data_IF_171660944115
#
_entry.id   IF_171660944115
#
_cell.length_a   1.000
_cell.length_b   1.000
_cell.length_c   1.000
_cell.angle_alpha   90.00
_cell.angle_beta   90.00
_cell.angle_gamma   90.00
#
_symmetry.space_group_name_H-M   'P 1'
#
loop_
_entity.id
_entity.type
_entity.pdbx_description
1 polymer ?
#
# COMPACT_ATOMS: atom_id res chain seq x y z
N UNK A 1 7.73 0.88 12.27
CA UNK A 1 7.02 1.78 11.10
C UNK A 1 6.19 2.87 12.00
N UNK A 2 5.36 3.13 12.53
CA UNK A 2 4.94 4.00 13.44
C UNK A 2 5.56 5.05 14.23
N UNK A 3 6.35 4.63 14.46
CA UNK A 3 7.84 6.00 15.10
C UNK A 3 7.19 7.39 14.93
N UNK A 4 7.10 7.88 16.09
CA UNK A 4 6.51 8.72 15.73
C UNK A 4 4.77 9.52 15.35
N UNK A 5 4.09 8.36 14.54
CA UNK A 5 2.84 9.02 14.43
C UNK A 5 1.96 8.94 16.35
N UNK A 6 1.48 10.11 16.44
CA UNK A 6 0.51 9.60 17.66
C UNK A 6 -0.71 9.12 17.36
N UNK A 7 -1.30 8.50 18.63
CA UNK A 7 -3.15 7.97 18.51
C UNK A 7 -3.87 9.42 18.66
N UNK A 8 -5.03 9.19 18.45
CA UNK A 8 -5.86 10.25 18.57
C UNK A 8 -5.94 10.56 20.22
N UNK A 9 -5.01 10.09 21.26
CA UNK A 9 -5.10 9.98 22.94
C UNK A 9 -3.40 11.46 22.96
N UNK A 10 -2.69 11.30 21.68
CA UNK A 10 -1.43 12.03 21.72
C UNK A 10 -0.67 10.82 21.93
N UNK A 11 -0.25 9.61 22.41
CA UNK A 11 0.50 8.86 22.53
C UNK A 11 1.20 8.79 21.40
N UNK A 12 2.30 7.99 21.31
CA UNK A 12 3.40 7.33 20.59
C UNK A 12 2.73 6.09 20.40
N UNK A 13 2.39 5.77 18.90
CA UNK A 13 2.10 4.04 18.63
C UNK A 13 3.22 3.30 17.66
N UNK A 14 3.03 1.87 18.22
CA UNK A 14 4.16 1.14 18.19
C UNK A 14 5.43 1.11 18.80
N UNK A 15 6.01 -0.10 18.23
CA UNK A 15 7.50 0.14 18.95
C UNK A 15 8.33 -0.19 17.53
N UNK A 16 9.60 0.12 17.65
CA UNK A 16 11.22 -0.49 17.05
C UNK A 16 10.84 -1.22 16.64
N UNK A 17 10.58 -2.07 15.13
CA UNK A 17 10.32 -3.01 14.52
C UNK A 17 11.66 -3.56 13.65
N UNK A 18 12.99 -2.68 13.59
CA UNK A 18 13.29 -3.14 11.90
C UNK A 18 14.54 -4.14 12.25
N UNK A 19 14.43 -5.27 13.85
CA UNK A 19 15.16 -5.89 14.18
C UNK A 19 14.37 -7.44 13.45
N UNK A 20 12.96 -7.18 12.81
CA UNK A 20 12.48 -8.01 12.84
C UNK A 20 12.43 -8.36 10.92
N UNK A 21 12.65 -9.46 10.27
CA UNK A 21 12.59 -9.47 9.40
C UNK A 21 11.48 -9.32 8.16
N UNK A 22 11.21 -8.70 7.19
CA UNK A 22 10.42 -8.50 6.34
C UNK A 22 9.01 -9.37 6.61
N UNK A 23 9.89 -10.27 5.90
CA UNK A 23 8.20 -11.85 6.18
C UNK A 23 7.24 -11.87 7.33
N UNK A 24 7.44 -10.95 8.62
CA UNK A 24 7.25 -11.03 9.96
C UNK A 24 5.78 -10.40 9.28
N UNK A 25 5.82 -9.45 8.47
CA UNK A 25 4.56 -8.32 8.35
C UNK A 25 3.85 -8.52 6.85
N UNK A 26 2.67 -8.38 7.34
CA UNK A 26 1.40 -8.42 6.06
C UNK A 26 1.11 -6.50 5.72
N UNK A 27 1.40 -6.37 4.99
CA UNK A 27 1.18 -5.15 4.27
C UNK A 27 0.18 -5.24 3.21
N UNK A 28 -0.47 -4.35 3.23
CA UNK A 28 -2.25 -3.79 2.58
C UNK A 28 -2.06 -2.05 2.39
N UNK A 29 -2.81 -1.84 1.17
CA UNK A 29 -3.53 -0.16 0.99
C UNK A 29 -4.71 -0.30 1.69
N UNK A 30 -5.20 -1.40 1.86
CA UNK A 30 -7.01 -1.23 2.02
C UNK A 30 -7.17 -2.55 1.91
N UNK A 31 -8.42 -3.30 3.09
CA UNK A 31 -8.95 -4.46 3.31
C UNK A 31 -10.48 -4.17 3.43
N UNK A 32 -11.57 -5.24 4.09
CA UNK A 32 -12.16 -4.98 4.52
C UNK A 32 -12.69 -4.35 5.39
N UNK A 33 -11.73 -3.70 6.57
CA UNK A 33 -12.07 -3.25 8.03
C UNK A 33 -12.14 -1.59 7.11
N UNK A 34 -11.03 -1.13 6.63
CA UNK A 34 -10.11 -0.21 5.97
C UNK A 34 -11.94 0.82 5.25
N UNK A 35 -12.24 -0.01 4.19
CA UNK A 35 -13.43 0.18 3.51
C UNK A 35 -14.73 -0.10 4.09
N UNK A 36 -14.92 -1.11 4.86
CA UNK A 36 -16.39 -1.33 4.95
C UNK A 36 -16.60 -0.70 6.31
N UNK A 37 -15.65 -0.12 7.31
CA UNK A 37 -15.68 0.93 7.91
C UNK A 37 -16.06 2.69 7.51
N UNK A 38 -15.71 2.78 6.40
CA UNK A 38 -16.46 4.04 5.58
C UNK A 38 -18.08 4.07 5.07
N UNK A 39 -18.63 5.16 5.90
CA UNK A 39 -20.07 5.08 5.30
C UNK A 39 -20.55 4.70 4.20
N UNK A 40 -19.80 4.93 3.24
CA UNK A 40 -20.67 4.54 1.59
C UNK A 40 -19.39 3.25 1.26
N UNK A 41 -18.45 2.88 2.20
CA UNK A 41 -17.77 2.19 1.42
C UNK A 41 -17.09 2.14 0.47
N UNK A 42 -16.50 3.15 0.13
CA UNK A 42 -15.68 3.76 -1.07
C UNK A 42 -14.02 3.59 -0.83
N UNK A 43 -13.94 2.83 -2.18
CA UNK A 43 -12.90 2.25 -2.17
C UNK A 43 -10.97 3.57 -2.59
N UNK A 44 -10.08 2.95 -2.11
CA UNK A 44 -9.21 3.55 -2.99
C UNK A 44 -8.89 4.56 -4.21
N UNK A 45 -9.41 3.31 -5.62
CA UNK A 45 -9.24 4.30 -6.64
C UNK A 45 -10.42 5.17 -6.99
N UNK A 46 -11.36 5.66 -5.87
CA UNK A 46 -12.19 6.93 -5.75
C UNK A 46 -12.04 7.78 -4.58
N UNK A 47 -11.22 7.34 -3.89
CA UNK A 47 -10.22 8.44 -2.65
C UNK A 47 -8.99 9.19 -3.10
N UNK A 48 -8.12 8.22 -4.06
CA UNK A 48 -6.63 8.90 -4.21
C UNK A 48 -6.53 9.11 -5.58
N UNK A 49 -5.61 9.70 -6.02
CA UNK A 49 -4.74 10.03 -7.19
C UNK A 49 -4.76 9.02 -7.79
N UNK A 50 -4.61 8.73 -9.26
CA UNK A 50 -4.67 7.44 -9.86
C UNK A 50 -3.07 6.96 -10.25
N UNK A 51 -2.32 7.73 -10.29
CA UNK A 51 -1.11 7.73 -10.22
C UNK A 51 -0.30 7.39 -8.74
N UNK A 52 -0.92 8.21 -7.78
CA UNK A 52 -0.49 7.86 -6.44
C UNK A 52 -0.66 6.79 -6.01
N UNK A 53 -2.35 5.37 -6.62
CA UNK A 53 -2.47 4.33 -6.09
C UNK A 53 -1.18 3.77 -6.87
N UNK A 54 -1.09 3.82 -8.03
CA UNK A 54 -0.09 2.91 -9.06
C UNK A 54 1.61 3.15 -7.87
N UNK A 55 1.72 4.00 -7.64
CA UNK A 55 2.48 4.29 -7.33
C UNK A 55 3.04 3.70 -5.69
N UNK A 56 1.85 3.38 -4.95
CA UNK A 56 1.62 3.07 -3.52
C UNK A 56 1.34 1.29 -3.97
N UNK A 57 0.71 1.12 -5.14
CA UNK A 57 0.59 -0.50 -5.40
C UNK A 57 2.31 -1.06 -5.79
N UNK A 58 2.89 -0.27 -6.45
CA UNK A 58 4.29 -0.90 -6.60
C UNK A 58 5.15 -0.70 -5.02
N UNK A 59 4.87 -0.50 -4.22
CA UNK A 59 5.40 0.05 -2.78
C UNK A 59 4.72 -1.78 -2.18
N UNK A 60 3.67 -1.79 -2.48
CA UNK A 60 2.71 -3.33 -1.61
C UNK A 60 3.24 -4.21 -1.95
N UNK A 61 3.50 -4.61 -3.58
CA UNK A 61 3.75 -5.42 -4.41
C UNK A 61 5.42 -5.73 -4.33
N UNK A 62 6.04 -4.87 -4.55
CA UNK A 62 7.66 -4.96 -4.78
C UNK A 62 8.67 -4.65 -3.32
N UNK A 63 7.84 -4.46 -2.00
CA UNK A 63 8.14 -4.75 -0.71
C UNK A 63 8.82 -5.82 -0.67
N UNK A 64 9.33 -6.21 0.43
CA UNK A 64 9.60 -7.86 0.78
C UNK A 64 8.91 -8.25 2.00
N UNK A 65 8.00 -7.39 1.94
CA UNK A 65 6.74 -7.79 3.32
C UNK A 65 5.70 -8.56 2.48
N UNK A 66 5.04 -9.29 3.14
CA UNK A 66 3.79 -10.34 2.61
C UNK A 66 2.74 -9.17 2.10
N UNK A 67 2.65 -9.09 1.01
CA UNK A 67 1.57 -8.31 0.75
C UNK A 67 -0.14 -9.00 0.56
N UNK A 68 -0.92 -8.26 1.19
CA UNK A 68 -2.56 -8.59 0.76
C UNK A 68 -3.30 -7.86 0.15
N UNK A 69 -4.11 -8.63 -1.00
CA UNK A 69 -4.68 -7.33 -1.34
C UNK A 69 -6.09 -7.72 -0.95
N UNK A 70 -6.57 -6.92 -1.12
CA UNK A 70 -8.00 -6.85 -1.25
C UNK A 70 -9.41 -7.19 -2.41
N UNK A 71 -9.74 -8.20 -2.61
CA UNK A 71 -10.62 -8.62 -4.03
C UNK A 71 -10.92 -7.24 -4.59
N UNK A 72 -10.67 -7.00 -5.89
CA UNK A 72 -11.05 -6.35 -6.57
C UNK A 72 -10.06 -4.95 -6.57
N UNK A 73 -8.92 -5.02 -5.95
CA UNK A 73 -8.06 -4.01 -6.25
C UNK A 73 -7.37 -4.37 -7.41
N UNK A 74 -6.93 -5.12 -7.99
CA UNK A 74 -6.56 -5.82 -9.10
C UNK A 74 -7.30 -4.88 -10.56
N UNK A 75 -8.89 -4.51 -10.01
CA UNK A 75 -9.32 -4.04 -11.44
C UNK A 75 -9.41 -2.43 -11.09
N UNK A 76 -8.99 -1.83 -10.15
CA UNK A 76 -9.18 -0.85 -9.36
C UNK A 76 -11.22 -0.71 -9.62
N UNK A 77 -11.45 -2.01 -8.78
CA UNK A 77 -12.85 -2.12 -8.49
C UNK A 77 -13.36 -1.08 -8.08
N UNK A 78 -14.47 -0.19 -8.09
CA UNK A 78 -15.39 0.94 -8.27
C UNK A 78 -16.55 0.46 -7.06
N UNK A 79 -16.87 -0.70 -7.27
CA UNK A 79 -17.89 -1.15 -6.43
C UNK A 79 -17.51 -0.94 -4.86
N UNK A 80 -18.43 -0.57 -4.20
CA UNK A 80 -18.15 -0.43 -2.69
C UNK A 80 -18.33 -1.35 -2.30
N UNK A 81 -17.52 -1.53 -0.83
CA UNK A 81 -17.52 -2.63 0.22
C UNK A 81 -18.55 -1.70 1.11
N UNK A 82 -19.25 -2.12 1.57
CA UNK A 82 -20.51 -1.80 2.29
C UNK A 82 -20.08 -2.83 3.95
N UNK A 83 -20.23 -2.06 5.44
CA UNK A 83 -20.71 -2.64 6.08
C UNK A 83 -21.99 -3.83 5.99
N UNK A 84 -22.00 -5.22 5.95
CA UNK A 84 -23.34 -5.72 6.04
C UNK A 84 -23.11 -6.93 7.02
N UNK A 85 -24.23 -7.18 7.72
CA UNK A 85 -24.47 -8.51 8.85
C UNK A 85 -25.73 -9.16 8.26
N UNK A 86 -26.15 -10.04 9.15
CA UNK A 86 -27.27 -10.89 9.27
C UNK A 86 -27.91 -10.53 10.28
N UNK A 87 -28.68 -9.92 11.08
CA UNK A 87 -29.52 -10.23 12.15
C UNK A 87 -30.45 -9.87 12.06
N UNK A 88 -31.07 -10.43 12.75
CA UNK A 88 -32.68 -10.02 12.79
C UNK A 88 -33.31 -9.38 13.91
N UNK A 89 -34.57 -9.08 14.38
CA UNK A 89 -35.37 -8.53 15.23
C UNK A 89 -34.73 -7.34 15.53
N UNK A 90 -35.01 -7.22 17.40
CA UNK A 90 -34.29 -6.39 18.06
C UNK A 90 -32.98 -6.16 17.53
N UNK A 91 -32.11 -6.62 17.20
CA UNK A 91 -30.66 -6.85 17.09
C UNK A 91 -30.27 -6.11 15.85
N UNK A 92 -30.68 -6.12 14.90
CA UNK A 92 -30.65 -5.62 13.60
C UNK A 92 -31.49 -3.90 13.34
N UNK A 93 -32.00 -3.80 14.50
CA UNK A 93 -32.33 -2.32 14.42
C UNK A 93 -31.16 -1.47 15.30
N UNK A 94 -30.77 -2.21 16.65
CA UNK A 94 -29.98 -2.00 16.97
C UNK A 94 -28.77 -1.59 16.32
N UNK A 95 -28.11 -2.66 15.31
CA UNK A 95 -27.02 -2.22 14.54
C UNK A 95 -27.11 -1.56 13.49
N UNK A 96 -27.98 -1.49 12.68
CA UNK A 96 -28.50 -0.13 12.15
C UNK A 96 -28.45 1.30 12.75
N UNK A 97 -29.06 1.27 13.60
CA UNK A 97 -29.26 2.57 14.77
C UNK A 97 -27.54 3.00 15.46
N UNK A 98 -27.07 1.95 15.39
CA UNK A 98 -25.70 2.17 15.68
C UNK A 98 -24.75 2.30 14.61
N UNK A 99 -24.71 1.79 13.86
CA UNK A 99 -23.81 2.19 12.55
C UNK A 99 -24.27 3.30 11.95
N UNK A 100 -25.68 4.01 11.97
CA UNK A 100 -25.61 5.58 11.59
C UNK A 100 -25.03 6.28 12.70
N UNK A 101 -25.72 6.27 13.89
CA UNK A 101 -24.59 6.87 15.30
C UNK A 101 -23.25 6.94 15.43
N UNK A 102 -22.38 6.33 14.79
CA UNK A 102 -20.92 5.96 14.92
C UNK A 102 -20.49 7.08 13.67
N UNK A 103 -21.36 7.59 12.75
CA UNK A 103 -20.55 8.36 11.53
C UNK A 103 -21.43 10.42 12.36
N UNK A 104 -22.12 10.05 14.01
CA UNK A 104 -22.85 11.35 13.74
C UNK A 104 -22.17 12.34 14.52
N UNK A 105 -20.37 11.99 14.72
CA UNK A 105 -19.30 12.86 15.53
C UNK A 105 -18.30 13.38 14.03
N UNK A 106 -18.74 13.12 12.81
CA UNK A 106 -18.47 13.73 11.74
C UNK A 106 -18.71 14.65 10.77
N UNK A 107 -18.40 15.83 10.48
CA UNK A 107 -19.29 17.23 9.97
C UNK A 107 -19.96 16.66 8.80
N UNK A 108 -19.13 16.05 8.21
CA UNK A 108 -20.41 15.44 7.12
C UNK A 108 -21.55 15.05 6.87
N UNK A 109 -21.35 14.56 8.42
CA UNK A 109 -23.11 13.15 8.63
C UNK A 109 -23.29 13.87 9.59
N UNK A 110 -23.23 15.65 10.16
CA UNK A 110 -24.05 15.88 11.12
C UNK A 110 -25.46 16.62 11.09
N UNK A 111 -25.73 16.19 9.82
CA UNK A 111 -26.89 16.15 9.37
C UNK A 111 -27.85 15.12 9.38
N UNK A 112 -28.99 14.66 10.38
CA UNK A 112 -29.49 13.41 10.61
C UNK A 112 -30.30 13.03 8.85
N UNK A 113 -30.37 13.65 7.94
CA UNK A 113 -30.84 13.46 6.78
C UNK A 113 -29.85 12.45 6.02
N UNK A 114 -28.70 13.01 6.06
CA UNK A 114 -27.39 12.33 5.72
C UNK A 114 -26.96 10.85 6.21
N UNK A 115 -27.45 11.00 6.91
CA UNK A 115 -27.04 9.39 8.02
C UNK A 115 -28.38 8.46 7.95
N UNK A 116 -29.01 8.70 7.79
CA UNK A 116 -30.38 7.99 6.95
C UNK A 116 -30.33 7.36 5.55
N UNK A 117 -29.28 8.09 4.88
CA UNK A 117 -28.44 7.84 3.27
C UNK A 117 -27.54 6.51 3.67
N UNK A 118 -27.14 6.45 4.57
CA UNK A 118 -26.37 5.18 5.61
C UNK A 118 -27.21 3.69 4.84
N UNK A 119 -26.58 2.88 3.59
CA UNK A 119 -27.26 1.54 3.76
C UNK A 119 -27.47 0.79 5.03
N UNK A 120 -28.61 0.06 5.13
CA UNK A 120 -28.67 -1.03 6.42
C UNK A 120 -28.01 -2.00 6.21
N UNK A 121 -27.11 -2.46 7.17
CA UNK A 121 -26.05 -3.54 7.63
C UNK A 121 -26.55 -4.78 6.96
N UNK A 122 -28.26 -4.81 7.23
CA UNK A 122 -29.17 -6.06 7.55
C UNK A 122 -29.58 -6.29 6.24
N UNK A 123 -29.90 -5.35 5.34
CA UNK A 123 -30.34 -5.31 3.82
C UNK A 123 -29.41 -6.18 3.17
N UNK A 124 -30.48 -6.86 2.43
CA UNK A 124 -29.72 -8.08 1.34
C UNK A 124 -28.78 -7.55 0.18
N UNK A 125 -29.78 -6.23 -0.23
CA UNK A 125 -29.23 -5.23 -1.12
C UNK A 125 -27.82 -4.47 -0.89
N UNK A 126 -27.47 -4.53 0.51
CA UNK A 126 -26.12 -3.88 1.07
C UNK A 126 -25.47 -4.98 1.02
N UNK A 127 -25.43 -6.25 0.93
CA UNK A 127 -24.70 -7.54 0.48
C UNK A 127 -24.34 -7.44 -1.07
N UNK A 128 -25.30 -7.50 -1.68
CA UNK A 128 -25.63 -7.50 -3.16
C UNK A 128 -24.83 -6.45 -3.60
N UNK A 129 -25.03 -4.75 -3.22
CA UNK A 129 -24.10 -3.85 -3.49
C UNK A 129 -22.03 -3.67 -3.08
N UNK A 130 -22.17 -4.99 -2.38
CA UNK A 130 -20.44 -5.14 -1.78
C UNK A 130 -20.04 -6.30 -2.75
N UNK A 131 -20.83 -7.10 -3.87
CA UNK A 131 -20.04 -8.14 -4.32
C UNK A 131 -19.22 -7.28 -5.71
N UNK A 132 -17.67 -7.41 -6.12
CA UNK A 132 -17.11 -7.25 -6.96
C UNK A 132 -17.16 -7.31 -8.14
N UNK A 133 -17.60 -6.75 -9.41
CA UNK A 133 -18.01 -7.53 -10.65
C UNK A 133 -16.71 -7.89 -11.17
N UNK A 134 -16.85 -9.11 -11.05
CA UNK A 134 -15.71 -10.44 -11.61
C UNK A 134 -15.35 -9.83 -13.24
N UNK A 135 -16.41 -9.73 -14.43
CA UNK A 135 -16.19 -9.51 -15.77
C UNK A 135 -15.55 -8.10 -15.95
N UNK A 136 -15.09 -7.47 -14.67
CA UNK A 136 -14.30 -6.60 -14.78
C UNK A 136 -12.80 -7.10 -16.40
N UNK A 137 -12.54 -6.26 -17.09
CA UNK A 137 -11.57 -6.30 -18.23
C UNK A 137 -10.08 -6.79 -17.22
N UNK A 138 -9.48 -7.70 -17.90
CA UNK A 138 -8.24 -8.14 -17.53
C UNK A 138 -7.08 -7.15 -18.73
N UNK A 139 -7.66 -6.07 -19.73
CA UNK A 139 -7.24 -5.50 -20.11
C UNK A 139 -7.23 -3.91 -19.41
N UNK A 140 -7.41 -3.97 -18.55
CA UNK A 140 -7.31 -2.66 -17.70
C UNK A 140 -5.89 -1.84 -17.15
N UNK A 141 -5.63 -1.08 -17.47
CA UNK A 141 -4.46 -0.26 -17.03
C UNK A 141 -4.00 -1.53 -15.74
N UNK A 142 -4.91 -0.91 -14.75
CA UNK A 142 -4.31 -1.78 -13.22
C UNK A 142 -4.44 -3.01 -12.93
N UNK A 143 -4.70 -3.88 -14.00
CA UNK A 143 -4.77 -5.10 -13.97
C UNK A 143 -3.03 -5.52 -14.69
N UNK A 144 -3.13 -4.70 -15.58
CA UNK A 144 -1.81 -5.42 -16.16
C UNK A 144 -0.83 -4.65 -15.39
N UNK A 145 -1.07 -3.56 -14.57
CA UNK A 145 0.44 -2.95 -14.05
C UNK A 145 0.44 -3.95 -13.03
N UNK A 146 -0.88 -4.87 -11.87
CA UNK A 146 -0.46 -5.99 -10.88
C UNK A 146 -0.04 -7.29 -11.61
N UNK A 147 -0.19 -7.82 -12.46
CA UNK A 147 0.26 -8.92 -13.59
C UNK A 147 1.94 -8.25 -13.75
N UNK A 148 2.53 -7.26 -13.89
CA UNK A 148 4.15 -6.74 -14.24
C UNK A 148 4.37 -6.64 -12.95
N UNK A 149 4.02 -6.21 -11.64
CA UNK A 149 4.87 -5.97 -10.61
C UNK A 149 4.85 -7.72 -9.65
N UNK A 150 3.51 -8.33 -10.16
CA UNK A 150 3.94 -9.89 -9.60
C UNK A 150 4.89 -10.64 -9.97
N UNK A 151 5.13 -10.34 -11.75
CA UNK A 151 6.24 -11.10 -11.74
C UNK A 151 7.33 -10.64 -11.64
N UNK A 152 7.53 -9.26 -11.37
CA UNK A 152 9.27 -9.24 -11.16
C UNK A 152 8.72 -8.97 -9.60
N UNK A 153 7.84 -9.37 -8.68
CA UNK A 153 8.08 -9.93 -7.29
C UNK A 153 8.54 -11.48 -7.39
N UNK A 154 8.24 -11.92 -7.87
CA UNK A 154 8.47 -13.77 -8.42
C UNK A 154 9.57 -13.93 -8.42
N UNK A 155 10.42 -13.36 -9.75
CA UNK A 155 11.46 -13.35 -10.41
C UNK A 155 12.40 -12.55 -9.25
N UNK A 156 12.06 -11.67 -9.13
CA UNK A 156 13.93 -10.85 -8.41
C UNK A 156 13.56 -10.57 -7.09
N UNK A 157 12.04 -10.65 -5.97
CA UNK A 157 12.69 -10.59 -4.53
C UNK A 157 12.00 -11.96 -4.18
N UNK A 158 11.18 -12.69 -4.27
CA UNK A 158 10.71 -13.95 -3.36
C UNK A 158 11.56 -14.82 -3.65
N UNK A 159 12.29 -15.04 -3.97
CA UNK A 159 13.33 -16.04 -3.89
C UNK A 159 14.35 -15.62 -3.07
N UNK A 160 14.50 -14.46 -2.90
CA UNK A 160 15.71 -13.80 -2.69
C UNK A 160 15.02 -13.24 -0.51
N UNK A 161 13.51 -13.36 -0.36
CA UNK A 161 12.84 -13.13 1.27
C UNK A 161 14.03 -13.60 2.31
N UNK A 162 14.04 -15.14 2.03
CA UNK A 162 14.71 -15.79 3.06
C UNK A 162 16.13 -15.03 3.44
N UNK A 163 16.02 -14.57 4.88
CA UNK A 163 17.43 -14.20 5.09
C UNK A 163 17.54 -11.92 5.10
N UNK A 164 16.60 -12.01 4.25
CA UNK A 164 15.94 -10.33 4.05
C UNK A 164 15.60 -9.56 5.39
N UNK A 165 16.79 -8.61 5.77
CA UNK A 165 16.42 -7.51 6.75
C UNK A 165 16.19 -6.56 6.22
N UNK A 166 15.75 -5.24 7.12
CA UNK A 166 15.54 -3.85 6.80
C UNK A 166 16.86 -3.14 7.21
N UNK A 167 17.42 -2.35 6.04
CA UNK A 167 18.14 -1.16 6.48
C UNK A 167 17.63 0.04 6.93
N UNK A 168 16.36 0.16 6.98
CA UNK A 168 15.79 1.64 7.35
C UNK A 168 15.30 2.71 6.33
N UNK A 169 14.68 3.36 6.66
CA UNK A 169 14.02 4.37 5.95
C UNK A 169 13.78 5.79 6.20
N UNK A 170 14.27 6.68 5.59
CA UNK A 170 14.12 7.94 5.48
C UNK A 170 13.23 8.43 5.03
N UNK A 171 12.52 9.48 5.27
CA UNK A 171 11.49 10.75 5.13
C UNK A 171 12.18 11.78 4.51
N UNK A 172 12.08 11.93 2.86
CA UNK A 172 12.59 12.90 2.31
C UNK A 172 11.50 13.99 2.37
N UNK A 173 10.20 13.49 2.43
CA UNK A 173 9.00 15.16 1.75
C UNK A 173 7.78 14.34 2.80
N UNK A 174 7.07 15.42 2.94
CA UNK A 174 5.60 14.85 3.24
C UNK A 174 4.89 13.99 2.21
N UNK A 175 4.70 12.98 2.18
CA UNK A 175 4.14 11.88 1.65
C UNK A 175 5.16 11.20 0.29
N UNK A 176 6.58 11.69 0.65
CA UNK A 176 7.85 10.66 0.37
C UNK A 176 8.51 10.34 1.20
N UNK A 177 9.19 9.09 0.54
CA UNK A 177 9.94 8.41 1.01
C UNK A 177 10.86 7.42 0.65
N UNK A 178 12.13 6.86 1.18
CA UNK A 178 13.13 6.27 0.15
C UNK A 178 13.19 4.98 1.61
N UNK A 179 13.19 4.10 1.05
CA UNK A 179 13.42 2.66 2.22
C UNK A 179 14.02 1.70 1.46
N UNK A 180 15.23 0.62 2.43
CA UNK A 180 15.98 -0.43 1.77
C UNK A 180 15.75 -1.24 2.59
N UNK A 181 16.06 -2.67 2.30
CA UNK A 181 16.75 -3.92 2.72
C UNK A 181 17.51 -4.67 2.20
N UNK A 182 18.15 -5.41 2.64
CA UNK A 182 19.14 -6.05 2.14
C UNK A 182 18.53 -7.63 1.89
N UNK A 183 18.86 -8.18 0.49
CA UNK A 183 17.98 -9.42 0.76
C UNK A 183 18.62 -10.65 1.00
N UNK A 184 18.12 -11.81 0.56
CA UNK A 184 18.77 -12.92 1.48
C UNK A 184 19.92 -13.53 0.35
N UNK A 185 20.34 -12.77 -0.66
CA UNK A 185 21.45 -13.07 -1.39
C UNK A 185 22.50 -11.74 -0.56
N UNK A 186 22.25 -11.53 -0.40
CA UNK A 186 23.21 -9.97 -0.10
C UNK A 186 23.06 -8.89 -0.98
N UNK A 187 21.80 -9.00 -2.05
CA UNK A 187 21.69 -7.49 -2.89
C UNK A 187 20.88 -6.63 -1.86
N UNK A 188 21.04 -5.55 -2.67
CA UNK A 188 20.25 -3.81 -2.16
C UNK A 188 18.50 -3.93 -2.49
N UNK A 189 17.88 -4.33 -2.36
CA UNK A 189 16.27 -3.62 -2.76
C UNK A 189 15.99 -2.35 -2.00
N UNK A 190 16.19 -1.55 -3.40
CA UNK A 190 15.61 0.33 -2.94
C UNK A 190 14.09 0.38 -3.24
N UNK A 191 13.47 1.10 -2.65
CA UNK A 191 11.88 1.42 -2.94
C UNK A 191 12.02 3.49 -2.71
N UNK A 192 12.17 4.18 -3.71
CA UNK A 192 11.80 5.78 -3.68
C UNK A 192 10.28 6.01 -3.90
N UNK A 193 9.78 7.00 -2.99
CA UNK A 193 8.39 7.14 -3.11
C UNK A 193 8.05 7.82 -2.93
N UNK A 194 7.20 8.80 -3.99
CA UNK A 194 6.81 9.76 -3.74
C UNK A 194 4.90 10.12 -3.93
N UNK A 195 4.78 9.98 -3.18
CA UNK A 195 2.86 10.03 -3.06
C UNK A 195 2.18 11.69 -3.22
N UNK A 196 3.21 12.19 -3.00
CA UNK A 196 2.74 13.73 -3.04
C UNK A 196 2.73 14.28 -4.72
N UNK A 197 1.55 14.99 -5.13
CA UNK A 197 1.63 16.21 -5.97
C UNK A 197 2.81 17.05 -6.27
N UNK A 198 3.64 17.54 -5.32
CA UNK A 198 4.98 18.14 -5.71
C UNK A 198 6.64 17.44 -5.82
N UNK A 199 7.02 17.70 -6.84
CA UNK A 199 8.72 17.01 -7.05
C UNK A 199 9.16 17.59 -5.51
N UNK A 200 10.29 15.96 -5.39
CA UNK A 200 11.01 16.40 -3.95
C UNK A 200 12.03 16.15 -4.47
N UNK A 201 13.19 17.18 -3.91
CA UNK A 201 14.76 16.80 -3.86
C UNK A 201 15.35 15.54 -3.48
N UNK A 202 16.10 14.75 -4.50
CA UNK A 202 16.31 13.14 -3.96
C UNK A 202 17.93 13.31 -4.99
N UNK A 203 18.85 12.84 -4.04
CA UNK A 203 19.67 11.74 -5.05
C UNK A 203 19.93 10.58 -5.70
N UNK A 204 19.93 10.33 -6.81
CA UNK A 204 20.33 8.84 -7.25
C UNK A 204 21.43 7.68 -6.45
N UNK A 205 21.31 6.90 -6.25
CA UNK A 205 22.14 6.03 -5.91
C UNK A 205 22.73 5.51 -6.90
N UNK A 206 23.80 5.38 -7.48
CA UNK A 206 24.85 5.21 -8.32
C UNK A 206 24.63 3.17 -7.89
N UNK A 207 24.29 2.95 -9.25
CA UNK A 207 25.25 1.29 -9.85
C UNK A 207 23.73 0.21 -9.27
N UNK A 208 22.88 0.61 -9.19
CA UNK A 208 21.32 0.71 -9.08
C UNK A 208 20.48 -0.07 -10.54
N UNK A 209 19.97 -1.27 -10.54
CA UNK A 209 19.59 -2.08 -11.61
C UNK A 209 17.91 -1.62 -11.54
N UNK A 210 17.54 -0.72 -12.71
CA UNK A 210 15.93 -0.19 -12.38
C UNK A 210 15.01 -1.47 -12.69
N UNK A 211 14.15 -1.94 -11.87
CA UNK A 211 13.45 -3.00 -11.81
C UNK A 211 11.83 -2.39 -12.19
N UNK A 212 11.73 -1.38 -11.52
CA UNK A 212 10.34 -0.80 -11.74
C UNK A 212 10.43 0.73 -11.93
N UNK A 213 9.79 1.60 -12.45
CA UNK A 213 9.47 2.64 -11.99
C UNK A 213 7.76 3.28 -12.44
N UNK A 214 7.33 4.58 -12.13
CA UNK A 214 5.66 4.79 -12.83
C UNK A 214 5.91 6.57 -12.05
N UNK A 215 5.65 7.41 -12.84
CA UNK A 215 5.54 6.96 -14.47
C UNK A 215 6.24 6.96 -14.89
N UNK A 216 6.66 6.57 -16.29
CA UNK A 216 7.54 6.26 -17.08
C UNK A 216 8.72 7.57 -17.57
N UNK A 217 9.79 7.21 -17.24
CA UNK A 217 10.92 9.06 -17.39
C UNK A 217 10.94 9.24 -15.90
N UNK A 218 10.46 8.53 -15.34
CA UNK A 218 10.71 8.75 -13.22
C UNK A 218 12.04 8.61 -12.77
N UNK A 219 12.85 8.08 -13.72
CA UNK A 219 14.25 7.37 -13.19
C UNK A 219 15.46 8.55 -14.07
N UNK A 220 14.92 8.88 -15.09
CA UNK A 220 15.68 10.00 -15.94
C UNK A 220 15.67 11.53 -15.18
N UNK A 221 14.80 11.67 -14.47
CA UNK A 221 14.03 12.57 -13.57
C UNK A 221 15.14 12.72 -12.44
N UNK A 222 14.87 11.46 -11.58
CA UNK A 222 15.97 11.10 -10.64
C UNK A 222 17.26 11.21 -10.69
N UNK A 223 17.63 10.99 -11.32
CA UNK A 223 18.95 11.00 -12.32
C UNK A 223 19.79 12.63 -12.20
N UNK A 224 19.03 13.43 -12.55
CA UNK A 224 18.72 14.90 -12.51
C UNK A 224 18.19 15.46 -10.97
N UNK A 225 17.91 14.69 -10.17
CA UNK A 225 17.77 15.15 -8.18
C UNK A 225 17.06 15.19 -8.30
N UNK A 226 15.96 14.93 -8.87
CA UNK A 226 14.50 14.88 -8.35
C UNK A 226 13.64 13.79 -8.91
N UNK A 227 13.06 13.65 -7.36
CA UNK A 227 12.02 12.36 -7.34
C UNK A 227 10.63 12.99 -7.62
N UNK A 228 9.98 12.78 -9.00
CA UNK A 228 8.80 13.11 -9.69
C UNK A 228 7.72 13.05 -8.63
N UNK A 229 6.30 13.87 -8.72
CA UNK A 229 5.35 13.49 -8.19
C UNK A 229 4.64 12.38 -8.57
N UNK A 230 4.13 11.73 -6.99
CA UNK A 230 3.35 10.65 -7.36
C UNK A 230 4.12 9.34 -8.09
N UNK A 231 5.19 9.38 -8.29
CA UNK A 231 6.10 8.10 -8.36
C UNK A 231 6.60 7.09 -7.48
N UNK A 232 7.10 5.91 -8.06
CA UNK A 232 7.35 4.94 -7.40
C UNK A 232 8.77 4.47 -8.33
N UNK A 233 9.94 4.32 -7.73
CA UNK A 233 11.05 3.83 -8.56
C UNK A 233 11.78 2.25 -7.25
N UNK A 234 11.71 1.52 -8.12
CA UNK A 234 12.46 0.27 -7.80
C UNK A 234 13.75 -0.35 -8.15
N UNK A 235 14.62 -0.08 -7.54
CA UNK A 235 15.89 -0.81 -7.93
C UNK A 235 16.68 -1.68 -6.64
N UNK A 236 17.25 -2.52 -7.59
CA UNK A 236 17.89 -3.78 -6.85
C UNK A 236 19.63 -3.51 -7.41
N UNK A 237 20.64 -3.39 -6.28
CA UNK A 237 22.19 -3.60 -7.01
C UNK A 237 22.27 -4.94 -6.28
N UNK A 238 23.19 -5.34 -7.13
CA UNK A 238 23.42 -6.38 -6.96
C UNK A 238 24.64 -7.00 -5.59
N UNK A 239 25.00 -7.83 -5.13
CA UNK A 239 25.37 -8.50 -3.65
C UNK A 239 27.09 -8.10 -4.28
N UNK A 240 28.18 -6.89 -3.16
CA UNK A 240 29.11 -6.85 -3.50
C UNK A 240 29.97 -8.35 -3.74
N UNK A 241 30.39 -8.66 -4.68
CA UNK A 241 31.30 -10.21 -4.78
C UNK A 241 32.13 -10.14 -3.87
N UNK A 242 31.79 -11.40 -2.94
CA UNK A 242 32.93 -11.82 -1.64
C UNK A 242 34.37 -11.94 -1.87
N UNK A 243 35.37 -10.89 -1.65
CA UNK A 243 36.51 -11.15 -1.79
C UNK A 243 37.15 -12.66 -1.35
N UNK A 244 37.32 -13.13 -2.00
CA UNK A 244 38.19 -14.68 -1.32
C UNK A 244 38.88 -13.96 -0.52
N UNK A 245 38.72 -15.06 0.76
CA UNK A 245 39.55 -15.14 2.17
C UNK A 245 40.96 -14.64 1.67
N UNK A 246 41.80 -13.68 2.26
CA UNK A 246 43.18 -13.34 1.65
C UNK A 246 44.15 -14.93 1.97
N UNK A 247 44.17 -15.09 0.22
CA UNK A 247 44.75 -16.63 0.57
C UNK A 247 46.19 -15.85 1.20
N UNK A 248 46.30 -17.53 2.02
CA UNK A 248 47.81 -17.50 2.49
C UNK A 248 49.15 -17.40 1.55
N UNK A 249 50.02 -16.17 1.92
CA UNK A 249 50.91 -15.93 1.38
C UNK A 249 52.05 -16.82 1.60
N UNK A 250 52.25 -18.06 0.56
CA UNK A 250 53.71 -18.80 0.84
C UNK A 250 54.81 -18.45 0.67
#
# INVERSE_FOLDING_TARGET
>A
MFQGHTNRHGEARGEPSGHLPPSAFVLFLQNHDQIGNRAFGERLPQLAHPDALKAATALLLLSPMIPLMFMGDEFAAEQPFLFFTSHHGELAELVREGRRNEFAAFDAFADPEKRERIPDPNAQQTFEDSRPCLTASRDSAMYQLYCQLLKIRHERIVPHVSGAHPLGADVLAEGAVTARWQLGDGSLLRIDLNLSGKPVVHSPQAGNALLFEHPPESADLLDQGTLAPYCALVSLTAAAPLLPPDGERQ
#
